data_IF_395065252409
#
_entry.id   IF_395065252409
#
_cell.length_a   1.000
_cell.length_b   1.000
_cell.length_c   1.000
_cell.angle_alpha   90.00
_cell.angle_beta   90.00
_cell.angle_gamma   90.00
#
_symmetry.space_group_name_H-M   'P 1'
#
loop_
_entity.id
_entity.type
_entity.pdbx_description
1 polymer ?
#
# COMPACT_ATOMS: atom_id res chain seq x y z
N UNK A 1 -4.16 0.17 -47.21
CA UNK A 1 -2.80 0.26 -47.44
C UNK A 1 -1.77 0.13 -45.89
N UNK A 2 -1.63 -1.15 -45.91
CA UNK A 2 -0.56 -1.71 -44.87
C UNK A 2 0.67 -0.88 -45.04
N UNK A 3 0.89 0.27 -43.76
CA UNK A 3 2.41 0.56 -44.00
C UNK A 3 3.58 -0.14 -43.82
N UNK A 4 4.17 0.21 -44.82
CA UNK A 4 5.90 -0.70 -45.74
C UNK A 4 6.77 -0.61 -43.78
N UNK A 5 6.45 -0.03 -42.94
CA UNK A 5 6.83 -0.31 -41.11
C UNK A 5 5.89 -0.88 -40.73
N UNK A 6 5.04 -1.45 -40.89
CA UNK A 6 4.48 -2.56 -40.69
C UNK A 6 5.24 -4.26 -40.38
N UNK A 7 5.90 -4.31 -41.42
CA UNK A 7 6.96 -5.60 -41.87
C UNK A 7 8.46 -5.70 -41.13
N UNK A 8 8.86 -4.41 -40.47
CA UNK A 8 9.90 -4.88 -39.41
C UNK A 8 9.68 -5.51 -38.20
N UNK A 9 10.66 -7.30 -37.72
CA UNK A 9 10.12 -7.53 -36.67
C UNK A 9 11.09 -6.73 -35.82
N UNK A 10 9.89 -6.43 -34.84
CA UNK A 10 9.63 -5.80 -33.71
C UNK A 10 10.11 -6.78 -32.81
N UNK A 11 11.40 -6.64 -32.39
CA UNK A 11 11.80 -6.58 -30.84
C UNK A 11 13.39 -6.84 -30.36
N UNK A 12 14.20 -6.33 -31.01
CA UNK A 12 15.49 -6.04 -30.35
C UNK A 12 15.57 -4.95 -29.81
N UNK A 13 14.43 -4.02 -29.76
CA UNK A 13 14.62 -2.46 -29.27
C UNK A 13 13.56 -2.41 -27.89
N UNK A 14 12.66 -3.35 -27.39
CA UNK A 14 11.75 -3.47 -26.39
C UNK A 14 12.69 -3.37 -24.79
N UNK A 15 12.68 -2.63 -24.20
CA UNK A 15 12.83 -3.44 -22.98
C UNK A 15 12.94 -4.58 -21.94
N UNK A 16 13.84 -5.28 -21.69
CA UNK A 16 13.41 -6.45 -20.96
C UNK A 16 12.39 -6.79 -19.98
N UNK A 17 11.71 -5.25 -19.37
CA UNK A 17 10.63 -5.69 -18.55
C UNK A 17 9.27 -5.93 -19.54
N UNK A 18 9.26 -5.06 -20.90
CA UNK A 18 7.82 -5.05 -21.62
C UNK A 18 8.32 -6.71 -22.22
N UNK A 19 9.52 -6.99 -22.76
CA UNK A 19 9.12 -8.45 -23.30
C UNK A 19 9.13 -9.79 -22.62
N UNK A 20 9.34 -9.32 -21.11
CA UNK A 20 9.12 -10.68 -20.12
C UNK A 20 7.69 -10.37 -19.75
N UNK A 21 6.91 -9.64 -19.90
CA UNK A 21 5.70 -9.64 -19.77
C UNK A 21 4.99 -11.07 -19.13
N UNK A 22 4.49 -11.55 -18.51
CA UNK A 22 3.94 -12.80 -18.50
C UNK A 22 2.65 -12.96 -19.54
N UNK A 23 2.32 -13.83 -19.77
CA UNK A 23 0.81 -14.13 -20.70
C UNK A 23 0.15 -14.92 -20.20
N UNK A 24 0.36 -15.27 -19.06
CA UNK A 24 -0.36 -16.77 -18.42
C UNK A 24 -0.19 -16.25 -16.90
N UNK A 25 -1.41 -16.89 -16.01
CA UNK A 25 -1.58 -16.30 -14.38
C UNK A 25 -0.05 -17.15 -13.95
N UNK A 26 0.12 -18.44 -14.33
CA UNK A 26 1.27 -19.25 -13.42
C UNK A 26 2.13 -18.54 -13.75
N UNK A 27 2.69 -17.93 -14.52
CA UNK A 27 3.97 -17.22 -14.73
C UNK A 27 3.76 -15.77 -14.14
N UNK A 28 2.97 -15.70 -13.49
CA UNK A 28 2.65 -14.25 -12.33
C UNK A 28 3.24 -14.19 -10.73
N UNK A 29 4.67 -14.56 -11.21
CA UNK A 29 5.39 -15.19 -9.68
C UNK A 29 4.74 -14.02 -8.46
N UNK A 30 4.74 -14.29 -6.99
CA UNK A 30 4.38 -13.86 -6.17
C UNK A 30 3.35 -13.09 -5.63
N UNK A 31 2.03 -13.68 -6.43
CA UNK A 31 0.67 -13.34 -6.62
C UNK A 31 0.09 -14.56 -6.65
N UNK A 32 0.40 -15.57 -5.15
CA UNK A 32 -0.49 -16.92 -4.96
C UNK A 32 -1.47 -16.19 -4.87
N UNK A 33 -1.97 -15.19 -3.42
CA UNK A 33 -2.69 -15.48 -3.20
C UNK A 33 -4.32 -14.40 -3.94
N UNK A 34 -3.74 -13.64 -4.76
CA UNK A 34 -4.29 -13.12 -5.72
C UNK A 34 -4.77 -13.99 -7.00
N UNK A 35 -3.98 -14.73 -7.35
CA UNK A 35 -4.02 -15.18 -8.72
C UNK A 35 -3.91 -16.67 -8.92
N UNK A 36 -3.60 -17.68 -7.58
CA UNK A 36 -3.06 -18.66 -7.14
C UNK A 36 -4.33 -20.08 -7.45
N UNK A 37 -4.20 -21.00 -7.83
CA UNK A 37 -5.07 -21.79 -8.40
C UNK A 37 -6.44 -22.07 -6.70
N UNK A 38 -7.62 -21.82 -6.90
CA UNK A 38 -8.79 -21.53 -6.50
C UNK A 38 -8.87 -20.45 -5.56
N UNK A 39 -8.26 -19.05 -6.59
CA UNK A 39 -8.53 -18.07 -6.00
C UNK A 39 -9.83 -17.63 -6.81
N UNK A 40 -10.31 -16.76 -6.15
CA UNK A 40 -11.67 -15.94 -6.62
C UNK A 40 -11.21 -15.51 -8.08
N UNK A 41 -10.39 -14.11 -8.52
CA UNK A 41 -9.90 -13.80 -9.84
C UNK A 41 -9.74 -15.26 -10.18
N UNK A 42 -9.32 -16.34 -10.38
CA UNK A 42 -8.91 -16.87 -11.02
C UNK A 42 -9.79 -17.93 -11.85
N UNK A 43 -10.95 -18.33 -10.90
CA UNK A 43 -12.02 -18.72 -11.06
C UNK A 43 -12.74 -17.75 -12.25
N UNK A 44 -12.94 -16.68 -12.19
CA UNK A 44 -13.43 -15.98 -12.79
C UNK A 44 -13.09 -15.89 -14.22
N UNK A 45 -11.23 -15.46 -13.99
CA UNK A 45 -11.01 -15.66 -15.57
C UNK A 45 -11.36 -16.57 -16.27
N UNK A 46 -11.25 -17.64 -15.63
CA UNK A 46 -10.97 -19.41 -16.10
C UNK A 46 -12.52 -19.52 -16.71
N UNK A 47 -13.47 -19.03 -16.26
CA UNK A 47 -14.53 -18.67 -16.44
C UNK A 47 -15.33 -17.63 -17.75
N UNK A 48 -14.94 -17.17 -18.05
CA UNK A 48 -14.73 -15.69 -18.36
C UNK A 48 -15.73 -14.67 -17.95
N UNK A 49 -16.42 -14.63 -16.84
CA UNK A 49 -16.80 -13.75 -16.28
C UNK A 49 -16.35 -12.89 -15.13
N UNK A 50 -15.88 -12.16 -15.62
CA UNK A 50 -14.80 -10.92 -14.92
C UNK A 50 -15.71 -9.89 -14.19
N UNK A 51 -15.54 -9.70 -13.36
CA UNK A 51 -16.65 -8.53 -12.54
C UNK A 51 -15.44 -7.13 -12.56
N UNK A 52 -16.07 -5.88 -12.82
CA UNK A 52 -14.86 -4.55 -12.72
C UNK A 52 -14.68 -4.93 -11.34
N UNK A 53 -13.19 -4.26 -11.20
CA UNK A 53 -12.27 -4.95 -10.34
C UNK A 53 -11.20 -3.03 -10.06
N UNK A 54 -10.49 -3.53 -8.91
CA UNK A 54 -9.90 -2.22 -8.55
C UNK A 54 -8.18 -3.09 -8.02
N UNK A 55 -7.39 -3.22 -8.61
CA UNK A 55 -5.99 -3.48 -8.59
C UNK A 55 -5.05 -2.42 -7.52
N UNK A 56 -4.87 -3.18 -6.16
CA UNK A 56 -4.26 -1.75 -5.39
C UNK A 56 -2.72 -2.52 -4.99
N UNK A 57 -1.75 -2.12 -4.92
CA UNK A 57 -0.05 -2.64 -4.43
C UNK A 57 0.63 -1.24 -5.06
N UNK A 58 2.29 -1.85 -4.67
CA UNK A 58 3.17 -0.77 -5.09
C UNK A 58 3.21 -1.21 -6.18
N UNK A 59 4.20 -0.10 -6.58
CA UNK A 59 4.97 -0.17 -8.25
C UNK A 59 5.57 -1.85 -8.37
N UNK A 60 5.95 -2.00 -9.86
CA UNK A 60 6.28 -3.50 -10.10
C UNK A 60 6.03 -4.86 -9.82
N UNK A 61 4.58 -4.57 -9.37
CA UNK A 61 3.69 -5.73 -8.12
C UNK A 61 3.01 -6.67 -9.73
N UNK A 62 3.04 -6.56 -10.53
CA UNK A 62 2.43 -6.91 -11.86
C UNK A 62 0.82 -6.41 -11.56
N UNK A 63 0.58 -5.07 -11.54
CA UNK A 63 -0.96 -4.96 -11.59
C UNK A 63 -1.31 -4.75 -13.52
N UNK A 64 -0.35 -3.82 -14.55
CA UNK A 64 -0.33 -3.85 -15.58
C UNK A 64 -0.61 -4.97 -16.52
N UNK A 65 0.11 -6.20 -15.81
CA UNK A 65 0.43 -7.43 -16.52
C UNK A 65 -0.50 -8.11 -16.24
N UNK A 66 -1.17 -7.81 -14.91
CA UNK A 66 -2.14 -8.68 -14.41
C UNK A 66 -3.55 -8.69 -15.85
N UNK A 67 -3.81 -7.29 -15.25
CA UNK A 67 -4.38 -6.79 -16.77
C UNK A 67 -4.95 -7.41 -18.22
N UNK A 68 -3.53 -6.94 -18.73
CA UNK A 68 -2.89 -7.87 -19.79
C UNK A 68 -3.13 -9.37 -19.74
N UNK A 69 -2.83 -10.16 -19.28
CA UNK A 69 -2.96 -11.49 -19.30
C UNK A 69 -4.95 -11.81 -18.83
N UNK A 70 -5.74 -11.03 -17.90
CA UNK A 70 -7.19 -10.94 -18.28
C UNK A 70 -7.71 -10.60 -19.22
N UNK A 71 -7.12 -9.47 -20.08
CA UNK A 71 -7.66 -9.35 -21.81
C UNK A 71 -7.22 -10.28 -22.62
N UNK A 72 -6.01 -11.06 -22.35
CA UNK A 72 -5.71 -11.99 -23.56
C UNK A 72 -6.71 -13.41 -23.26
N UNK A 73 -7.03 -14.17 -22.10
CA UNK A 73 -8.02 -14.95 -21.56
C UNK A 73 -9.38 -14.67 -21.33
N UNK A 74 -9.61 -13.31 -21.96
CA UNK A 74 -11.24 -12.95 -21.92
C UNK A 74 -11.88 -13.23 -23.65
N UNK A 75 -12.54 -13.14 -24.30
CA UNK A 75 -13.45 -12.99 -25.39
C UNK A 75 -13.76 -10.81 -25.37
N UNK A 76 -13.27 -10.19 -24.35
CA UNK A 76 -13.35 -8.97 -24.28
C UNK A 76 -12.68 -7.87 -25.32
N UNK A 77 -12.92 -7.26 -25.62
CA UNK A 77 -11.86 -6.44 -26.15
C UNK A 77 -11.52 -5.00 -25.44
N UNK A 78 -10.06 -4.95 -25.54
CA UNK A 78 -9.32 -4.28 -24.45
C UNK A 78 -8.82 -3.02 -24.31
N UNK A 79 -9.16 -2.32 -23.73
CA UNK A 79 -8.50 -0.72 -24.00
C UNK A 79 -7.96 -0.55 -22.68
N UNK A 80 -6.58 0.41 -22.90
CA UNK A 80 -5.99 0.49 -21.90
C UNK A 80 -5.70 1.87 -22.16
N UNK A 81 -6.12 2.61 -21.06
CA UNK A 81 -5.54 4.25 -20.72
C UNK A 81 -5.14 4.60 -19.18
N UNK A 82 -4.10 5.49 -19.20
CA UNK A 82 -3.48 5.77 -18.45
C UNK A 82 -4.53 7.24 -18.14
N UNK A 83 -4.59 7.44 -16.85
CA UNK A 83 -5.29 8.21 -15.75
C UNK A 83 -4.39 9.90 -16.16
N UNK A 84 -3.40 9.98 -16.28
CA UNK A 84 -2.36 10.85 -16.39
C UNK A 84 -2.21 11.71 -17.59
N UNK A 85 -2.72 10.98 -18.37
CA UNK A 85 -3.00 11.92 -19.69
C UNK A 85 -4.32 11.88 -20.35
N UNK A 86 -4.94 11.09 -19.38
CA UNK A 86 -6.59 11.30 -19.91
C UNK A 86 -8.09 11.77 -19.68
N UNK A 87 -8.23 12.62 -20.99
CA UNK A 87 -9.89 13.34 -20.79
C UNK A 87 -10.83 12.90 -20.81
N UNK A 88 -11.52 14.09 -20.00
CA UNK A 88 -13.42 13.70 -20.12
C UNK A 88 -13.92 12.89 -21.64
N UNK A 89 -13.28 13.80 -22.45
CA UNK A 89 -13.51 13.54 -23.94
C UNK A 89 -13.08 12.44 -24.40
N UNK A 90 -11.87 11.59 -24.30
CA UNK A 90 -11.40 10.35 -24.96
C UNK A 90 -12.31 9.18 -23.99
N UNK A 91 -12.49 9.49 -22.64
CA UNK A 91 -13.24 8.56 -21.81
C UNK A 91 -14.88 8.19 -22.33
N UNK A 92 -15.52 9.68 -22.59
CA UNK A 92 -16.95 9.29 -23.69
C UNK A 92 -16.75 8.84 -25.05
N UNK A 93 -15.51 8.91 -26.04
CA UNK A 93 -15.32 8.64 -27.17
C UNK A 93 -15.23 6.45 -26.48
N UNK A 94 -14.64 6.35 -26.02
CA UNK A 94 -14.36 4.93 -25.36
C UNK A 94 -15.84 4.21 -24.95
N UNK A 95 -16.45 4.87 -24.01
CA UNK A 95 -17.92 4.40 -23.77
C UNK A 95 -18.82 4.44 -24.81
N UNK A 96 -18.97 5.14 -25.65
CA UNK A 96 -19.83 5.11 -27.18
C UNK A 96 -19.26 4.14 -27.72
N UNK A 97 -18.03 4.18 -27.69
CA UNK A 97 -17.76 2.91 -28.63
C UNK A 97 -18.03 1.32 -28.15
N UNK A 98 -17.41 1.30 -26.73
CA UNK A 98 -17.89 0.06 -26.31
C UNK A 98 -19.67 -0.50 -26.29
N UNK A 99 -20.09 0.85 -26.22
CA UNK A 99 -21.94 0.84 -26.23
C UNK A 99 -22.32 0.05 -27.68
N UNK A 100 -21.78 0.57 -28.65
CA UNK A 100 -21.54 0.31 -30.23
C UNK A 100 -21.23 -1.39 -30.19
N UNK A 101 -20.34 -1.75 -29.78
CA UNK A 101 -19.83 -3.33 -29.76
C UNK A 101 -20.37 -3.76 -29.21
N UNK A 102 -20.94 -3.96 -28.18
CA UNK A 102 -22.43 -4.89 -27.32
C UNK A 102 -23.38 -4.81 -28.43
N UNK A 103 -23.79 -3.90 -28.57
CA UNK A 103 -25.07 -3.70 -29.83
C UNK A 103 -24.68 -4.49 -31.27
N UNK A 104 -23.72 -4.44 -31.66
CA UNK A 104 -23.68 -4.86 -33.26
C UNK A 104 -22.50 -6.32 -33.25
N UNK A 105 -21.88 -6.75 -32.22
CA UNK A 105 -20.82 -7.75 -32.23
C UNK A 105 -21.20 -8.55 -30.67
N UNK A 106 -22.12 -8.63 -29.42
CA UNK A 106 -22.54 -8.85 -28.69
C UNK A 106 -20.68 -9.29 -28.14
N UNK A 107 -19.82 -8.54 -28.09
CA UNK A 107 -18.22 -8.37 -27.17
C UNK A 107 -18.47 -7.21 -26.10
N UNK A 108 -18.04 -7.74 -25.09
CA UNK A 108 -17.93 -6.67 -23.69
C UNK A 108 -16.29 -6.11 -24.06
N UNK A 109 -16.49 -4.95 -23.67
CA UNK A 109 -15.43 -3.94 -23.41
C UNK A 109 -14.63 -3.87 -22.03
N UNK A 110 -13.12 -4.43 -21.99
CA UNK A 110 -12.50 -4.14 -20.97
C UNK A 110 -11.65 -2.73 -20.91
N UNK A 111 -12.12 -1.86 -20.12
CA UNK A 111 -11.50 -0.74 -19.68
C UNK A 111 -10.28 -0.89 -18.35
N UNK A 112 -9.14 -1.04 -18.91
CA UNK A 112 -7.86 -0.60 -18.12
C UNK A 112 -7.45 0.36 -17.90
N UNK A 113 -7.59 1.40 -16.53
CA UNK A 113 -7.49 2.57 -16.29
C UNK A 113 -6.41 2.37 -15.34
N UNK A 114 -4.96 2.73 -15.91
CA UNK A 114 -3.61 2.69 -14.47
C UNK A 114 -3.91 3.89 -13.96
N UNK A 115 -3.11 3.86 -12.56
CA UNK A 115 -3.28 5.36 -12.10
C UNK A 115 -4.53 5.83 -11.62
N UNK A 116 -5.41 5.23 -11.76
CA UNK A 116 -7.12 5.65 -11.07
C UNK A 116 -7.00 7.11 -10.36
N UNK A 117 -5.91 6.83 -9.12
CA UNK A 117 -5.91 8.06 -8.22
C UNK A 117 -5.57 9.33 -9.07
N UNK A 118 -5.47 9.47 -10.30
CA UNK A 118 -5.07 10.58 -10.92
C UNK A 118 -6.45 11.10 -11.65
N UNK A 119 -7.27 10.69 -11.42
CA UNK A 119 -8.25 11.12 -12.06
C UNK A 119 -9.27 11.79 -10.94
N UNK A 120 -9.84 12.58 -11.38
CA UNK A 120 -10.62 14.05 -10.12
C UNK A 120 -11.77 12.76 -10.12
N UNK A 121 -12.64 13.36 -8.79
CA UNK A 121 -14.01 13.49 -9.03
C UNK A 121 -15.39 12.99 -10.19
N UNK A 122 -15.32 14.04 -10.82
CA UNK A 122 -16.13 14.13 -11.95
C UNK A 122 -15.94 13.42 -13.20
N UNK A 123 -14.23 12.73 -13.15
CA UNK A 123 -14.22 11.77 -14.23
C UNK A 123 -13.98 10.28 -14.30
N UNK A 124 -14.10 9.90 -12.78
CA UNK A 124 -14.62 8.91 -11.82
C UNK A 124 -16.06 8.91 -12.12
N UNK A 125 -16.79 10.11 -12.24
CA UNK A 125 -18.36 9.47 -11.75
C UNK A 125 -18.47 9.40 -13.40
N UNK A 126 -18.08 9.67 -14.58
CA UNK A 126 -18.33 9.25 -15.97
C UNK A 126 -17.90 7.80 -15.99
N UNK A 127 -17.69 7.10 -15.37
CA UNK A 127 -17.60 5.62 -15.73
C UNK A 127 -18.83 5.03 -14.92
N UNK A 128 -19.42 5.82 -13.62
CA UNK A 128 -20.47 4.92 -12.70
C UNK A 128 -21.65 4.84 -13.85
N UNK A 129 -22.32 4.79 -14.46
CA UNK A 129 -23.28 4.21 -15.59
C UNK A 129 -22.64 3.28 -16.24
N UNK A 130 -21.52 3.16 -16.93
CA UNK A 130 -21.08 2.13 -18.08
C UNK A 130 -21.21 0.85 -16.92
N UNK A 131 -20.35 1.25 -15.93
CA UNK A 131 -20.02 -0.04 -14.94
C UNK A 131 -21.42 -0.81 -14.70
N UNK A 132 -22.09 -0.12 -14.13
CA UNK A 132 -23.30 -0.42 -13.64
C UNK A 132 -24.66 -1.11 -14.68
N UNK A 133 -24.04 -0.86 -15.86
CA UNK A 133 -25.00 -1.06 -16.88
C UNK A 133 -24.30 -2.08 -17.34
N UNK A 134 -23.23 -2.64 -17.08
CA UNK A 134 -22.59 -3.89 -17.55
C UNK A 134 -21.57 -3.34 -19.01
N UNK A 135 -21.57 -2.07 -19.31
CA UNK A 135 -21.08 -1.71 -21.17
C UNK A 135 -19.42 -2.06 -21.21
N UNK A 136 -19.21 -1.17 -19.94
CA UNK A 136 -17.91 -1.73 -19.77
C UNK A 136 -17.59 -2.46 -18.47
N UNK A 137 -16.44 -3.17 -18.63
CA UNK A 137 -15.65 -3.87 -17.40
C UNK A 137 -14.48 -3.06 -16.90
N UNK A 138 -14.24 -2.62 -15.76
CA UNK A 138 -13.66 -1.34 -15.46
C UNK A 138 -12.43 -2.02 -14.54
N UNK A 139 -11.39 -2.45 -15.15
CA UNK A 139 -10.34 -2.65 -14.17
C UNK A 139 -9.47 -1.56 -13.84
N UNK A 140 -9.79 -0.82 -12.93
CA UNK A 140 -8.88 0.02 -12.07
C UNK A 140 -7.39 -0.30 -11.45
N UNK A 141 -5.93 0.62 -11.94
CA UNK A 141 -5.09 0.31 -10.74
C UNK A 141 -4.22 1.15 -10.26
N UNK A 142 -3.88 1.26 -8.77
CA UNK A 142 -3.33 2.41 -8.07
C UNK A 142 -2.45 1.78 -7.10
N UNK A 143 -1.38 2.98 -7.03
CA UNK A 143 -0.79 2.33 -5.86
C UNK A 143 -1.13 3.49 -4.44
N UNK A 144 -2.20 4.32 -4.40
CA UNK A 144 -2.82 4.78 -3.38
C UNK A 144 -3.37 3.87 -2.95
N UNK A 145 -3.98 4.52 -1.51
CA UNK A 145 -5.18 3.83 -1.09
C UNK A 145 -6.69 4.11 -1.51
N UNK A 146 -7.29 3.00 -1.73
CA UNK A 146 -8.18 2.92 -2.79
C UNK A 146 -9.65 4.10 -2.29
N UNK A 147 -9.55 3.75 -0.52
CA UNK A 147 -10.41 4.17 0.50
C UNK A 147 -10.27 5.63 0.59
N UNK A 148 -9.25 6.27 0.19
CA UNK A 148 -8.96 8.20 -0.07
C UNK A 148 -9.34 8.69 -1.28
N UNK A 149 -9.03 7.65 -2.75
CA UNK A 149 -8.92 8.33 -3.67
C UNK A 149 -9.71 8.04 -5.03
N UNK A 150 -10.82 6.81 -4.53
CA UNK A 150 -11.64 6.25 -5.10
C UNK A 150 -13.01 6.53 -5.11
N UNK A 151 -13.68 7.19 -5.40
CA UNK A 151 -14.97 7.77 -4.56
C UNK A 151 -16.20 6.60 -4.75
N UNK A 152 -16.36 6.98 -3.02
CA UNK A 152 -17.22 5.45 -2.70
C UNK A 152 -18.34 4.85 -3.30
N UNK A 153 -19.30 5.61 -4.38
CA UNK A 153 -20.08 5.24 -5.23
C UNK A 153 -19.45 4.05 -6.59
N UNK A 154 -18.31 4.31 -6.95
CA UNK A 154 -17.23 3.62 -7.88
C UNK A 154 -16.67 2.35 -7.31
N UNK A 155 -16.18 2.86 -5.70
CA UNK A 155 -15.98 2.09 -4.72
C UNK A 155 -16.43 0.24 -4.34
N UNK A 156 -17.61 1.03 -4.47
CA UNK A 156 -18.64 -0.05 -3.84
C UNK A 156 -19.23 -1.16 -5.28
N UNK A 157 -19.07 -0.59 -6.33
CA UNK A 157 -19.19 -1.23 -7.98
C UNK A 157 -17.92 -2.17 -7.99
N UNK A 158 -16.58 -1.87 -7.69
CA UNK A 158 -15.30 -2.27 -7.65
C UNK A 158 -14.72 -3.60 -6.75
N UNK A 159 -14.33 -5.11 -7.70
CA UNK A 159 -13.73 -5.32 -6.28
C UNK A 159 -12.30 -5.16 -6.20
N UNK A 160 -11.79 -5.15 -5.05
CA UNK A 160 -10.53 -5.23 -4.66
C UNK A 160 -9.51 -6.03 -4.63
N UNK A 161 -8.47 -5.96 -5.39
CA UNK A 161 -7.49 -7.07 -5.43
C UNK A 161 -6.67 -6.46 -5.57
N UNK A 162 -5.81 -6.81 -4.03
CA UNK A 162 -4.87 -6.64 -3.30
C UNK A 162 -3.43 -7.27 -4.08
N UNK A 163 -2.67 -6.25 -4.59
CA UNK A 163 -1.31 -7.66 -4.78
C UNK A 163 -0.19 -6.79 -3.78
N UNK A 164 0.44 -7.69 -3.48
CA UNK A 164 1.48 -7.63 -2.59
C UNK A 164 3.44 -7.34 -3.08
N UNK A 165 4.22 -6.49 -2.40
CA UNK A 165 5.43 -6.55 -2.55
C UNK A 165 5.86 -7.84 -3.33
N UNK A 166 6.43 -7.82 -4.54
CA UNK A 166 7.45 -9.04 -4.92
C UNK A 166 8.35 -9.59 -3.35
N UNK A 167 8.35 -11.17 -3.16
CA UNK A 167 9.49 -11.56 -2.19
C UNK A 167 10.70 -11.52 -3.33
N UNK A 168 12.38 -11.42 -2.39
CA UNK A 168 13.47 -11.95 -3.15
C UNK A 168 12.78 -12.84 -4.14
N UNK A 169 13.15 -14.13 -2.88
CA UNK A 169 12.66 -15.08 -4.39
C UNK A 169 11.76 -15.24 -5.22
N UNK A 170 10.62 -14.19 -5.04
CA UNK A 170 9.72 -14.53 -6.73
C UNK A 170 10.78 -13.48 -7.63
N UNK A 171 11.55 -12.34 -7.01
CA UNK A 171 11.74 -11.68 -7.89
C UNK A 171 12.79 -12.54 -8.66
N UNK A 172 13.74 -13.06 -7.79
CA UNK A 172 14.93 -14.13 -7.95
C UNK A 172 14.83 -15.39 -9.58
N UNK A 173 13.05 -15.77 -9.17
CA UNK A 173 12.04 -16.65 -10.37
C UNK A 173 12.39 -15.96 -11.71
N UNK A 174 11.70 -14.43 -11.68
CA UNK A 174 11.48 -13.62 -12.77
C UNK A 174 12.59 -13.30 -13.19
N UNK A 175 13.73 -13.21 -12.61
CA UNK A 175 15.19 -12.81 -13.32
C UNK A 175 15.77 -14.20 -13.69
N UNK A 176 15.62 -15.06 -13.33
CA UNK A 176 15.78 -16.46 -13.35
C UNK A 176 14.96 -16.53 -14.88
N UNK A 177 14.15 -16.74 -15.24
CA UNK A 177 13.03 -17.23 -16.13
C UNK A 177 13.87 -16.04 -17.42
N UNK A 178 13.99 -14.67 -16.84
CA UNK A 178 14.33 -13.80 -18.11
C UNK A 178 15.84 -14.00 -18.56
N UNK A 179 17.01 -15.16 -17.92
CA UNK A 179 18.34 -15.04 -18.14
C UNK A 179 18.08 -16.59 -18.73
N UNK A 180 16.85 -17.19 -18.77
CA UNK A 180 16.99 -18.91 -19.43
C UNK A 180 16.02 -18.56 -20.82
N UNK A 181 15.21 -17.70 -20.88
CA UNK A 181 14.37 -17.61 -21.81
C UNK A 181 14.97 -17.28 -23.11
N UNK A 182 15.33 -18.02 -24.14
CA UNK A 182 15.55 -17.82 -25.65
C UNK A 182 14.73 -17.32 -26.50
N UNK A 183 13.07 -17.03 -26.36
CA UNK A 183 12.62 -15.78 -27.18
C UNK A 183 12.17 -14.87 -26.73
N UNK A 184 12.36 -14.35 -25.43
CA UNK A 184 12.00 -13.10 -25.55
C UNK A 184 13.05 -12.51 -24.23
N UNK A 185 13.91 -13.43 -23.32
CA UNK A 185 14.55 -13.43 -22.32
C UNK A 185 16.43 -12.85 -22.88
N UNK A 186 17.16 -12.96 -22.39
CA UNK A 186 18.27 -13.24 -22.64
C UNK A 186 18.91 -14.46 -22.78
N UNK A 187 18.27 -15.63 -22.81
CA UNK A 187 19.09 -17.00 -23.19
C UNK A 187 19.72 -17.52 -23.92
N UNK A 188 19.39 -16.81 -25.29
CA UNK A 188 20.75 -16.68 -26.39
C UNK A 188 21.86 -16.42 -25.57
N UNK A 189 22.33 -15.47 -24.93
CA UNK A 189 23.35 -14.93 -24.58
C UNK A 189 24.39 -15.73 -23.39
N UNK A 190 23.22 -17.00 -23.05
CA UNK A 190 24.13 -17.92 -22.12
C UNK A 190 24.49 -17.43 -20.78
N UNK A 191 24.18 -16.14 -20.23
CA UNK A 191 24.71 -15.87 -19.33
C UNK A 191 25.10 -16.25 -18.04
N UNK A 192 25.72 -16.36 -17.36
CA UNK A 192 26.13 -17.43 -15.89
C UNK A 192 25.82 -16.23 -15.00
N UNK A 193 24.91 -16.87 -14.02
CA UNK A 193 24.28 -16.07 -12.33
C UNK A 193 23.94 -16.96 -11.23
N UNK A 194 24.27 -16.78 -10.11
CA UNK A 194 23.96 -17.52 -9.27
C UNK A 194 22.81 -17.19 -8.64
N UNK A 195 22.33 -18.14 -7.96
CA UNK A 195 20.98 -17.91 -7.48
C UNK A 195 20.50 -16.45 -6.04
N UNK A 196 21.87 -16.55 -5.51
CA UNK A 196 22.08 -15.76 -4.56
C UNK A 196 22.65 -14.08 -5.26
N UNK A 197 23.01 -14.27 -6.41
CA UNK A 197 23.22 -12.85 -6.85
C UNK A 197 21.57 -12.32 -7.37
N UNK A 198 20.73 -13.40 -7.77
CA UNK A 198 19.41 -12.64 -7.94
C UNK A 198 18.75 -12.68 -6.78
N UNK A 199 18.83 -13.43 -5.43
CA UNK A 199 17.70 -12.99 -4.48
C UNK A 199 18.47 -11.10 -4.05
N UNK A 200 19.85 -10.97 -4.47
CA UNK A 200 20.92 -9.98 -3.66
C UNK A 200 19.84 -9.05 -4.33
N UNK A 201 19.40 -9.00 -5.61
CA UNK A 201 18.92 -7.60 -6.61
C UNK A 201 17.36 -7.95 -6.09
N UNK A 202 16.86 -9.24 -6.02
CA UNK A 202 15.02 -9.04 -4.95
C UNK A 202 15.42 -8.26 -3.95
N UNK A 203 16.35 -8.58 -2.57
CA UNK A 203 16.74 -7.49 -1.80
C UNK A 203 16.56 -6.11 -2.08
N UNK A 204 17.57 -5.89 -3.20
CA UNK A 204 17.73 -4.21 -3.27
C UNK A 204 16.71 -3.46 -3.68
N UNK A 205 15.89 -4.24 -4.47
CA UNK A 205 15.16 -3.27 -5.31
C UNK A 205 13.63 -3.15 -4.23
N UNK A 206 13.05 -4.02 -3.25
CA UNK A 206 12.24 -4.35 -2.71
C UNK A 206 11.34 -3.89 -3.06
N UNK A 207 11.13 -5.43 -4.22
CA UNK A 207 9.61 -6.07 -4.70
C UNK A 207 9.74 -5.54 -5.58
N UNK A 208 10.21 -4.45 -6.52
CA UNK A 208 9.78 -3.78 -7.53
C UNK A 208 10.52 -5.10 -8.83
N UNK A 209 9.68 -5.56 -9.46
CA UNK A 209 10.14 -6.49 -10.67
C UNK A 209 10.35 -5.65 -11.82
N UNK A 210 10.08 -4.62 -11.94
CA UNK A 210 10.41 -3.80 -13.51
C UNK A 210 11.35 -3.62 -13.05
N UNK A 211 11.69 -2.90 -12.19
CA UNK A 211 13.41 -2.16 -11.43
C UNK A 211 14.56 -3.42 -11.71
N UNK A 212 14.07 -4.73 -10.79
CA UNK A 212 14.76 -5.89 -11.12
C UNK A 212 15.45 -6.16 -12.37
N UNK A 213 14.57 -6.33 -13.50
CA UNK A 213 14.63 -6.56 -14.97
C UNK A 213 14.98 -5.61 -15.48
N UNK A 214 15.55 -4.27 -15.36
CA UNK A 214 16.15 -2.91 -15.96
C UNK A 214 17.61 -2.73 -15.63
N UNK A 215 17.66 -3.54 -14.26
CA UNK A 215 19.25 -3.36 -13.70
C UNK A 215 19.47 -5.01 -14.08
N UNK A 216 18.91 -6.07 -14.22
CA UNK A 216 19.86 -7.19 -15.15
C UNK A 216 20.07 -6.87 -16.77
N UNK A 217 19.10 -6.23 -17.20
CA UNK A 217 18.84 -5.33 -18.52
C UNK A 217 21.02 -4.91 -18.57
N UNK A 218 21.00 -3.80 -18.13
CA UNK A 218 21.90 -2.91 -18.01
C UNK A 218 23.14 -4.19 -17.27
N UNK A 219 23.10 -4.83 -16.44
CA UNK A 219 23.94 -5.78 -16.03
C UNK A 219 24.68 -6.67 -17.14
N UNK A 220 23.71 -7.26 -18.04
CA UNK A 220 24.05 -8.00 -19.16
C UNK A 220 24.81 -7.39 -20.40
N UNK A 221 24.55 -6.11 -20.83
CA UNK A 221 25.16 -5.21 -21.48
C UNK A 221 26.37 -4.83 -21.19
N UNK A 222 26.78 -5.12 -19.98
CA UNK A 222 28.55 -5.10 -19.12
C UNK A 222 29.03 -6.14 -19.81
N UNK A 223 28.87 -7.47 -19.96
CA UNK A 223 29.39 -8.32 -20.11
C UNK A 223 29.52 -9.11 -21.57
N UNK A 224 29.98 -9.65 -21.45
CA UNK A 224 30.10 -10.65 -22.99
C UNK A 224 29.37 -11.53 -22.76
N UNK A 225 29.17 -12.44 -24.00
CA UNK A 225 28.29 -13.27 -24.10
C UNK A 225 29.22 -14.40 -23.46
N UNK A 226 28.27 -15.16 -22.68
CA UNK A 226 28.25 -16.54 -21.74
C UNK A 226 29.42 -16.25 -20.75
N UNK A 227 29.24 -14.38 -20.61
CA UNK A 227 29.69 -13.93 -19.24
C UNK A 227 29.05 -14.24 -17.70
N UNK A 228 29.71 -13.95 -16.85
CA UNK A 228 28.83 -14.28 -15.97
C UNK A 228 28.90 -12.10 -15.19
N UNK A 229 27.35 -12.37 -14.80
CA UNK A 229 27.21 -11.29 -13.74
C UNK A 229 27.48 -11.14 -12.37
N UNK A 230 28.10 -10.58 -11.97
CA UNK A 230 28.66 -11.29 -10.18
C UNK A 230 27.94 -9.97 -10.13
N UNK A 231 28.35 -9.55 -8.49
CA UNK A 231 27.79 -8.61 -7.54
C UNK A 231 28.40 -7.16 -8.03
N UNK A 232 29.58 -7.74 -8.17
CA UNK A 232 30.31 -6.05 -8.94
C UNK A 232 30.03 -5.62 -9.56
N UNK A 233 29.56 -6.57 -10.82
CA UNK A 233 28.88 -5.62 -12.10
C UNK A 233 27.66 -5.23 -11.85
N UNK A 234 26.81 -5.96 -10.57
CA UNK A 234 25.38 -5.24 -10.73
C UNK A 234 25.83 -3.76 -9.45
N UNK A 235 26.73 -3.79 -8.72
CA UNK A 235 27.23 -2.54 -7.96
C UNK A 235 27.67 -1.33 -8.98
N UNK A 236 27.99 -1.62 -9.99
CA UNK A 236 28.13 -0.43 -11.21
C UNK A 236 26.89 -0.02 -11.73
N UNK A 237 26.40 -0.84 -12.03
CA UNK A 237 25.11 -0.27 -12.89
C UNK A 237 24.18 0.39 -11.75
N UNK A 238 24.34 -0.03 -10.51
CA UNK A 238 23.34 0.54 -9.61
C UNK A 238 24.03 1.89 -8.72
N UNK A 239 25.55 2.10 -9.08
CA UNK A 239 26.05 2.87 -8.30
C UNK A 239 26.47 3.30 -7.20
N UNK A 240 25.83 2.12 -6.96
CA UNK A 240 26.31 1.96 -4.87
C UNK A 240 26.52 0.49 -4.88
N UNK A 241 27.38 0.40 -3.69
CA UNK A 241 27.38 -1.25 -2.97
C UNK A 241 25.75 -1.66 -3.12
N UNK A 242 25.33 -3.22 -2.94
CA UNK A 242 24.73 -4.09 -2.99
C UNK A 242 25.11 -4.63 -1.52
N UNK A 243 24.47 -4.40 -0.46
CA UNK A 243 24.83 -4.46 0.47
C UNK A 243 24.14 -6.08 0.49
N UNK A 244 25.13 -7.37 0.70
CA UNK A 244 24.61 -8.45 0.72
C UNK A 244 24.16 -8.32 2.39
N UNK A 245 23.16 -8.12 2.99
CA UNK A 245 22.12 -8.92 4.25
C UNK A 245 22.74 -10.24 4.05
N UNK A 246 23.05 -10.40 5.06
CA UNK A 246 23.52 -12.29 5.77
C UNK A 246 22.58 -12.67 5.19
N UNK A 247 22.56 -14.03 4.62
CA UNK A 247 21.90 -14.84 3.17
C UNK A 247 20.77 -15.64 4.06
N UNK A 248 20.10 -14.98 5.08
CA UNK A 248 18.95 -14.50 5.54
C UNK A 248 17.93 -13.71 5.77
N UNK A 249 16.45 -13.69 4.61
CA UNK A 249 15.80 -12.68 4.19
C UNK A 249 15.63 -11.76 5.85
N UNK A 250 15.77 -12.52 6.80
CA UNK A 250 15.35 -12.66 8.10
C UNK A 250 16.08 -11.22 8.45
N UNK A 251 16.99 -10.19 8.09
CA UNK A 251 18.25 -9.47 8.47
C UNK A 251 17.17 -7.90 8.49
N UNK A 252 16.61 -8.03 7.50
CA UNK A 252 15.69 -6.88 7.09
C UNK A 252 15.01 -6.36 7.97
N UNK A 253 14.20 -6.99 7.86
CA UNK A 253 13.17 -7.24 9.34
C UNK A 253 13.62 -7.57 10.40
N UNK A 254 14.64 -8.26 10.68
CA UNK A 254 15.39 -7.95 11.65
C UNK A 254 16.00 -6.23 12.27
N UNK A 255 16.36 -5.79 11.60
CA UNK A 255 17.02 -4.10 11.09
C UNK A 255 15.61 -3.47 11.48
N UNK A 256 14.70 -3.82 10.51
CA UNK A 256 13.24 -2.53 11.29
C UNK A 256 12.90 -3.13 12.28
N UNK A 257 12.47 -4.26 13.16
CA UNK A 257 12.67 -4.97 14.42
C UNK A 257 13.50 -4.42 14.70
N UNK A 258 14.61 -4.46 14.79
CA UNK A 258 15.61 -3.93 15.86
C UNK A 258 16.03 -2.16 15.98
N UNK A 259 15.24 -1.37 14.81
CA UNK A 259 15.13 0.10 14.87
C UNK A 259 14.17 0.36 15.55
N UNK A 260 12.85 -0.08 15.48
CA UNK A 260 11.50 -0.02 16.26
C UNK A 260 12.09 -0.53 17.97
N UNK A 261 12.46 -1.81 18.18
CA UNK A 261 12.91 -2.17 19.35
C UNK A 261 13.51 -1.25 20.51
N UNK A 262 14.67 -0.22 19.51
CA UNK A 262 15.61 0.63 20.46
C UNK A 262 14.96 1.97 20.65
N UNK A 263 14.39 2.01 19.83
CA UNK A 263 13.43 3.99 19.75
C UNK A 263 12.52 3.41 21.37
N UNK A 264 11.63 2.05 21.34
CA UNK A 264 10.83 1.45 22.42
C UNK A 264 11.62 1.37 23.47
N UNK A 265 12.71 0.84 23.79
CA UNK A 265 13.04 0.99 24.66
C UNK A 265 14.56 1.68 25.28
N UNK A 266 14.23 2.75 24.75
CA UNK A 266 14.82 3.92 24.87
C UNK A 266 16.73 4.29 25.15
N UNK A 267 17.12 3.38 23.72
CA UNK A 267 18.61 3.23 23.16
C UNK A 267 18.88 3.92 22.26
N UNK A 268 19.10 5.01 22.71
CA UNK A 268 19.29 6.18 21.55
C UNK A 268 20.25 5.77 20.58
N UNK A 269 21.51 5.22 21.05
CA UNK A 269 22.91 4.67 20.34
C UNK A 269 22.15 3.74 18.67
N UNK A 270 21.49 2.63 19.79
CA UNK A 270 21.59 1.66 18.61
C UNK A 270 19.96 1.85 17.69
N UNK A 271 19.34 2.89 18.51
CA UNK A 271 18.37 3.57 17.56
C UNK A 271 19.10 4.42 16.35
N UNK A 272 20.16 5.11 16.12
CA UNK A 272 20.86 5.91 15.07
C UNK A 272 21.52 4.98 14.39
N UNK A 273 22.53 3.54 15.27
CA UNK A 273 23.39 2.62 14.38
C UNK A 273 21.76 2.01 12.96
N UNK A 274 20.85 1.42 13.55
CA UNK A 274 19.75 0.52 12.88
C UNK A 274 19.22 1.79 11.55
N UNK A 275 18.82 2.71 12.16
CA UNK A 275 18.73 4.12 11.22
C UNK A 275 19.80 4.03 9.74
N UNK A 276 21.00 4.00 10.34
CA UNK A 276 22.46 4.67 9.13
C UNK A 276 21.98 3.05 8.70
N UNK A 277 22.01 1.88 9.24
CA UNK A 277 22.12 0.65 8.31
C UNK A 277 21.01 0.56 7.81
N UNK A 278 19.34 1.22 7.59
CA UNK A 278 18.48 0.96 6.69
C UNK A 278 18.73 1.73 5.85
N UNK A 279 19.01 3.14 6.07
CA UNK A 279 19.77 4.77 5.00
C UNK A 279 20.75 3.81 4.34
N UNK A 280 21.98 3.24 4.58
CA UNK A 280 22.97 2.60 3.85
C UNK A 280 22.13 1.36 2.99
N UNK A 281 21.28 0.44 3.46
CA UNK A 281 20.68 -0.42 2.43
C UNK A 281 19.43 0.42 1.68
N UNK A 282 19.44 1.20 1.55
CA UNK A 282 18.49 2.20 0.87
C UNK A 282 16.94 1.89 0.94
N UNK A 283 16.89 1.71 2.25
CA UNK A 283 15.76 2.06 2.44
C UNK A 283 14.80 3.56 2.30
N UNK A 284 13.28 3.44 1.94
CA UNK A 284 12.46 4.44 1.49
C UNK A 284 12.48 5.52 2.45
N UNK A 285 12.75 6.54 2.51
CA UNK A 285 12.91 7.43 3.68
C UNK A 285 11.38 7.84 4.03
N UNK A 286 10.16 7.44 3.44
CA UNK A 286 8.62 7.31 4.01
C UNK A 286 8.45 6.18 4.66
N UNK A 287 9.49 4.90 3.91
CA UNK A 287 9.31 3.85 5.03
C UNK A 287 9.83 4.25 6.40
N UNK A 288 10.61 4.64 6.63
CA UNK A 288 11.79 4.96 7.86
C UNK A 288 10.84 6.11 8.25
N UNK A 289 9.99 7.04 7.93
CA UNK A 289 9.33 8.28 8.52
C UNK A 289 8.15 7.50 9.14
N UNK A 290 7.57 6.71 8.80
CA UNK A 290 6.03 5.85 8.70
C UNK A 290 6.33 5.23 10.42
N UNK A 291 7.68 4.46 10.63
CA UNK A 291 8.04 4.03 11.83
C UNK A 291 8.21 4.43 12.97
N UNK A 292 8.83 5.65 12.31
CA UNK A 292 8.89 6.75 13.79
C UNK A 292 7.60 7.66 13.87
N UNK A 293 6.77 7.66 13.11
CA UNK A 293 5.31 7.89 13.53
C UNK A 293 4.42 7.39 14.44
N UNK A 294 4.63 5.87 13.63
CA UNK A 294 3.91 4.51 14.38
C UNK A 294 4.26 4.58 16.00
N UNK A 295 5.27 4.77 16.12
CA UNK A 295 6.41 4.57 17.51
C UNK A 295 5.99 5.78 18.33
N UNK A 296 6.37 7.06 17.40
CA UNK A 296 5.63 8.07 18.58
C UNK A 296 4.39 8.19 18.92
N UNK A 297 3.15 7.40 18.34
CA UNK A 297 1.92 7.08 18.56
C UNK A 297 1.94 5.99 19.61
N UNK A 298 2.51 5.14 19.30
CA UNK A 298 2.31 3.80 19.58
C UNK A 298 2.84 3.65 21.40
N UNK A 299 3.83 4.03 21.62
CA UNK A 299 4.77 3.59 22.53
C UNK A 299 5.61 5.02 23.34
N UNK A 300 5.64 6.29 22.65
CA UNK A 300 5.31 7.22 23.20
C UNK A 300 4.18 7.87 23.95
N UNK A 301 3.33 7.84 22.82
CA UNK A 301 1.94 8.27 23.41
C UNK A 301 1.48 9.37 24.12
N UNK A 302 0.76 9.54 25.25
CA UNK A 302 0.57 10.53 26.20
C UNK A 302 1.52 10.55 26.95
N UNK A 303 2.51 10.38 27.10
CA UNK A 303 3.73 10.58 28.03
C UNK A 303 4.71 11.83 27.33
N UNK A 304 4.28 12.09 26.17
CA UNK A 304 5.07 13.24 25.24
C UNK A 304 4.13 13.10 23.91
N UNK A 305 2.80 14.22 23.79
CA UNK A 305 2.34 14.16 22.72
C UNK A 305 3.34 15.12 21.71
N UNK A 306 4.11 15.69 21.74
CA UNK A 306 5.02 16.31 20.91
C UNK A 306 5.86 15.53 20.25
N UNK A 307 6.04 14.38 20.97
CA UNK A 307 6.85 13.03 20.10
C UNK A 307 6.31 12.50 18.61
N UNK A 308 4.57 12.57 19.03
CA UNK A 308 3.82 12.42 17.50
C UNK A 308 3.73 13.57 16.54
N UNK A 309 3.99 15.39 16.91
CA UNK A 309 3.83 16.50 16.16
C UNK A 309 5.59 16.71 15.72
N UNK A 310 6.19 15.92 16.18
CA UNK A 310 7.84 16.47 15.75
C UNK A 310 7.78 15.31 14.34
N UNK A 311 7.43 13.74 14.90
CA UNK A 311 7.74 12.68 14.42
C UNK A 311 6.46 12.79 12.37
N UNK A 312 5.53 13.64 12.65
CA UNK A 312 4.37 13.84 11.58
C UNK A 312 4.96 15.08 10.89
N UNK A 313 5.57 16.21 11.26
CA UNK A 313 6.59 17.24 10.68
C UNK A 313 7.96 16.85 9.85
N UNK A 314 9.07 15.74 10.78
CA UNK A 314 9.95 15.11 10.11
C UNK A 314 9.27 14.42 9.05
N UNK A 315 8.46 13.30 9.09
CA UNK A 315 7.79 12.53 7.87
C UNK A 315 7.53 13.74 6.59
N UNK A 316 7.09 14.89 6.38
CA UNK A 316 6.59 15.81 5.51
C UNK A 316 8.32 16.27 4.82
N UNK A 317 8.58 16.69 5.67
CA UNK A 317 10.21 17.03 5.86
C UNK A 317 11.16 16.79 4.60
N UNK A 318 11.07 15.04 5.45
CA UNK A 318 11.65 14.31 4.55
C UNK A 318 11.66 13.62 3.42
N UNK A 319 10.22 13.60 3.13
CA UNK A 319 9.51 13.29 2.12
C UNK A 319 9.97 14.66 0.85
N UNK A 320 9.77 15.86 1.21
CA UNK A 320 9.86 17.22 0.44
C UNK A 320 11.34 16.85 0.25
N UNK A 321 12.49 16.37 0.80
CA UNK A 321 14.10 16.82 0.93
C UNK A 321 14.27 15.38 -0.30
N UNK A 322 14.28 14.64 0.61
CA UNK A 322 14.68 13.24 -0.37
C UNK A 322 16.27 13.08 0.48
N UNK A 323 16.83 11.86 -0.22
CA UNK A 323 17.98 11.49 0.93
C UNK A 323 19.16 12.30 -0.64
N UNK A 324 20.29 12.80 -0.15
CA UNK A 324 20.85 12.18 1.49
C UNK A 324 20.63 13.12 2.18
N UNK A 325 20.03 14.64 2.31
CA UNK A 325 19.25 15.23 3.51
C UNK A 325 18.73 14.71 4.66
N UNK A 326 17.48 14.05 3.76
CA UNK A 326 16.34 13.34 4.65
C UNK A 326 16.76 12.80 6.01
N UNK A 327 18.03 12.01 5.89
CA UNK A 327 18.64 11.26 6.87
C UNK A 327 18.88 12.22 8.27
N UNK A 328 19.29 13.65 8.20
CA UNK A 328 18.98 14.48 8.96
C UNK A 328 18.31 14.37 9.72
N UNK A 329 17.15 14.95 9.00
CA UNK A 329 15.38 14.97 9.52
C UNK A 329 14.72 13.29 10.07
N UNK A 330 15.25 12.54 10.03
CA UNK A 330 14.48 11.42 10.21
C UNK A 330 15.61 11.06 11.37
N UNK A 331 17.10 10.83 11.32
CA UNK A 331 17.52 11.01 12.96
C UNK A 331 17.35 11.90 13.99
N UNK A 332 17.10 13.26 13.54
CA UNK A 332 16.42 14.08 14.82
C UNK A 332 14.89 13.56 15.14
N UNK A 333 13.97 12.92 14.55
CA UNK A 333 13.00 12.53 14.91
C UNK A 333 12.89 11.23 15.88
N UNK A 334 13.96 10.06 15.42
CA UNK A 334 14.17 8.82 15.61
C UNK A 334 14.84 9.28 17.11
N UNK A 335 15.72 9.90 17.65
CA UNK A 335 16.25 10.80 18.93
C UNK A 335 15.36 11.31 19.58
N UNK A 336 14.66 11.89 19.41
CA UNK A 336 13.36 12.41 20.02
C UNK A 336 12.61 11.00 20.57
N UNK A 337 12.10 10.47 19.61
CA UNK A 337 11.14 9.28 19.96
C UNK A 337 11.70 8.37 20.99
N UNK A 338 12.91 8.02 20.72
CA UNK A 338 14.03 7.21 21.63
C UNK A 338 13.90 8.01 23.09
N UNK A 339 14.27 9.52 22.73
CA UNK A 339 14.60 9.68 24.90
C UNK A 339 13.47 10.24 24.93
N UNK A 340 11.72 10.31 24.54
CA UNK A 340 11.15 10.73 25.22
C UNK A 340 10.65 9.44 26.34
N UNK A 341 10.16 10.02 27.29
CA UNK A 341 8.98 8.79 28.17
C UNK A 341 8.45 8.32 27.53
N UNK A 342 7.59 7.00 27.79
CA UNK A 342 7.05 5.90 26.93
C UNK A 342 5.50 5.65 27.56
N UNK A 343 4.92 5.80 27.18
CA UNK A 343 3.27 5.44 27.58
C UNK A 343 2.48 4.50 25.99
N UNK A 344 2.31 3.50 26.62
CA UNK A 344 1.42 2.90 25.19
C UNK A 344 -0.05 2.55 25.94
N UNK A 345 -0.52 3.31 26.84
CA UNK A 345 -1.55 3.84 27.33
C UNK A 345 -2.76 3.34 26.16
N UNK A 346 -3.13 4.71 24.91
CA UNK A 346 -3.62 5.22 24.37
C UNK A 346 -3.73 3.61 23.30
N UNK A 347 -2.73 3.11 23.16
CA UNK A 347 -2.95 1.91 22.08
C UNK A 347 -3.42 0.40 22.29
N UNK A 348 -3.17 0.20 24.05
CA UNK A 348 -3.50 -0.79 24.84
C UNK A 348 -5.27 -0.63 25.24
N UNK A 349 -5.39 0.63 25.18
CA UNK A 349 -7.03 0.83 25.26
C UNK A 349 -8.13 1.22 23.77
N UNK A 350 -7.26 1.24 22.71
CA UNK A 350 -7.77 0.86 21.61
C UNK A 350 -7.89 -0.37 20.97
N UNK A 351 -6.86 -1.09 21.55
CA UNK A 351 -7.19 -2.56 21.19
C UNK A 351 -7.94 -3.25 21.96
N UNK A 352 -8.18 -3.02 23.68
CA UNK A 352 -9.11 -3.50 23.89
C UNK A 352 -11.10 -3.14 23.72
N UNK A 353 -10.72 -2.25 23.23
CA UNK A 353 -12.01 -1.47 22.82
C UNK A 353 -12.27 -2.44 21.36
N UNK A 354 -11.50 -2.58 20.62
CA UNK A 354 -11.70 -3.52 19.15
C UNK A 354 -11.86 -5.22 19.55
N UNK A 355 -11.43 -5.49 20.57
CA UNK A 355 -11.57 -6.40 20.98
C UNK A 355 -12.77 -7.21 21.40
N UNK A 356 -13.51 -6.21 22.43
CA UNK A 356 -14.75 -6.23 22.70
C UNK A 356 -16.09 -6.17 21.54
N UNK A 357 -16.02 -4.88 20.66
CA UNK A 357 -16.67 -4.58 19.71
C UNK A 357 -16.63 -6.54 18.45
N UNK A 358 -15.90 -6.96 18.45
CA UNK A 358 -15.18 -7.99 18.09
C UNK A 358 -15.75 -9.04 18.63
N UNK A 359 -15.87 -9.19 19.58
CA UNK A 359 -16.16 -10.38 20.46
C UNK A 359 -17.43 -10.46 21.68
N UNK A 360 -18.44 -9.77 21.52
CA UNK A 360 -18.89 -9.02 22.25
C UNK A 360 -20.67 -8.42 22.01
N UNK A 361 -21.25 -8.69 22.59
CA UNK A 361 -22.66 -8.05 22.36
C UNK A 361 -22.29 -6.66 22.54
N UNK A 362 -22.07 -5.21 22.23
CA UNK A 362 -21.85 -4.21 22.60
C UNK A 362 -23.09 -3.51 23.09
N UNK A 363 -24.52 -3.84 22.34
CA UNK A 363 -25.51 -3.23 22.77
C UNK A 363 -25.85 -2.10 21.54
N UNK A 364 -26.76 -1.32 21.82
CA UNK A 364 -27.33 0.29 21.04
C UNK A 364 -26.36 1.16 22.07
N UNK A 365 -26.13 2.44 21.40
CA UNK A 365 -26.07 3.34 21.74
C UNK A 365 -27.05 3.95 22.51
N UNK A 366 -27.04 4.62 23.59
CA UNK A 366 -27.46 4.91 25.08
C UNK A 366 -28.62 6.43 24.39
N UNK A 367 -29.87 6.29 24.17
CA UNK A 367 -30.90 6.51 23.95
C UNK A 367 -31.21 8.43 23.53
N UNK A 368 -30.58 8.90 25.34
CA UNK A 368 -30.00 10.42 24.96
C UNK A 368 -28.36 11.08 24.54
N UNK A 369 -27.56 9.70 23.81
CA UNK A 369 -26.29 10.13 23.14
C UNK A 369 -27.04 9.82 21.69
N UNK A 370 -28.13 9.16 21.14
CA UNK A 370 -28.12 9.64 19.60
C UNK A 370 -28.83 10.76 19.11
N UNK A 371 -28.33 10.78 17.80
CA UNK A 371 -28.61 12.51 16.68
C UNK A 371 -29.82 13.10 17.47
N UNK A 372 -30.18 14.13 17.62
CA UNK A 372 -31.61 14.45 17.94
C UNK A 372 -31.73 15.80 16.38
N UNK A 373 -30.99 15.93 15.62
CA UNK A 373 -30.80 17.34 14.90
C UNK A 373 -32.04 16.51 13.42
N UNK A 374 -32.88 15.55 13.36
CA UNK A 374 -33.50 15.04 12.26
C UNK A 374 -34.99 15.05 12.65
N UNK A 375 -36.07 15.29 11.82
CA UNK A 375 -37.17 15.58 12.10
C UNK A 375 -37.49 14.46 12.12
N UNK A 376 -38.42 14.29 13.39
CA UNK A 376 -39.04 12.64 14.07
C UNK A 376 -38.05 12.17 15.21
N UNK A 377 -36.75 12.77 15.78
CA UNK A 377 -35.69 12.28 16.40
C UNK A 377 -36.36 12.33 17.94
N UNK A 378 -37.36 13.35 18.23
CA UNK A 378 -38.06 13.00 19.46
C UNK A 378 -39.38 12.62 19.62
N UNK A 379 -39.65 12.02 18.62
CA UNK A 379 -40.84 11.12 18.91
C UNK A 379 -40.47 9.43 19.03
N UNK A 380 -39.03 9.10 18.66
CA UNK A 380 -37.91 7.95 19.43
C UNK A 380 -37.60 8.18 19.91
N UNK A 381 -37.48 9.47 21.09
CA UNK A 381 -36.64 9.15 22.61
C UNK A 381 -34.94 10.11 22.55
N UNK A 382 -34.73 10.06 21.12
CA UNK A 382 -33.62 10.42 20.84
C UNK A 382 -33.10 11.67 21.39
N UNK A 383 -31.48 12.19 21.75
CA UNK A 383 -31.14 13.27 22.63
C UNK A 383 -32.29 13.54 24.00
N UNK A 384 -32.61 12.80 24.22
CA UNK A 384 -34.12 13.27 25.42
C UNK A 384 -32.74 12.94 26.54
N UNK A 385 -33.09 14.21 27.45
CA UNK A 385 -32.13 13.90 29.17
C UNK A 385 -30.76 13.99 28.75
N UNK A 386 -30.17 14.63 27.50
CA UNK A 386 -28.49 14.62 27.19
C UNK A 386 -28.24 15.78 27.98
N UNK A 387 -27.09 15.21 29.26
CA UNK A 387 -26.98 17.08 30.19
C UNK A 387 -25.72 17.19 28.99
N UNK A 388 -25.51 18.41 28.76
CA UNK A 388 -24.55 19.10 28.17
C UNK A 388 -23.11 19.65 28.84
N UNK A 389 -22.58 19.03 29.02
CA UNK A 389 -21.17 18.96 29.73
C UNK A 389 -21.16 20.53 30.03
N UNK A 390 -20.62 21.39 29.14
CA UNK A 390 -20.30 22.85 29.19
C UNK A 390 -21.43 23.89 29.97
N UNK A 391 -22.52 23.29 30.43
CA UNK A 391 -23.74 23.51 31.31
C UNK A 391 -23.28 23.73 32.84
N UNK A 392 -22.26 22.78 32.96
CA UNK A 392 -21.88 22.05 34.59
C UNK A 392 -20.41 22.77 34.98
N UNK A 393 -20.04 22.58 36.09
CA UNK A 393 -18.51 23.25 36.60
C UNK A 393 -17.70 22.31 36.14
N UNK A 394 -16.49 22.59 35.62
CA UNK A 394 -15.59 22.04 34.98
C UNK A 394 -15.37 21.45 33.92
N UNK A 395 -16.83 21.86 33.13
CA UNK A 395 -16.86 20.82 31.80
C UNK A 395 -17.36 19.53 32.02
N UNK A 396 -17.59 18.97 32.89
CA UNK A 396 -17.88 17.59 33.27
C UNK A 396 -19.42 17.32 34.19
N UNK A 397 -19.83 16.22 33.74
CA UNK A 397 -21.15 15.98 34.06
C UNK A 397 -21.40 14.23 34.62
N UNK A 398 -22.07 13.85 35.71
CA UNK A 398 -21.96 12.35 35.22
C UNK A 398 -22.82 11.77 34.61
N UNK A 399 -22.86 11.10 33.40
CA UNK A 399 -23.65 10.28 32.96
C UNK A 399 -23.34 9.32 32.25
N UNK A 400 -24.12 8.27 31.83
CA UNK A 400 -24.34 7.39 30.99
C UNK A 400 -23.48 7.73 29.64
N UNK A 401 -22.32 6.91 29.54
CA UNK A 401 -21.79 7.36 28.05
C UNK A 401 -21.18 5.96 26.82
N UNK A 402 -21.37 4.69 27.72
CA UNK A 402 -21.47 3.88 27.32
C UNK A 402 -22.51 2.68 27.35
N UNK A 403 -22.47 2.01 25.68
CA UNK A 403 -24.23 1.19 26.59
C UNK A 403 -23.95 0.20 27.08
N UNK A 404 -25.05 -0.58 27.71
CA UNK A 404 -25.39 -0.75 28.95
C UNK A 404 -24.96 -2.06 29.17
N UNK A 405 -24.53 -2.93 27.93
CA UNK A 405 -23.51 -3.72 28.45
C UNK A 405 -22.16 -3.56 28.66
N UNK A 406 -21.78 -2.76 28.35
CA UNK A 406 -20.52 -2.14 28.45
C UNK A 406 -20.49 -1.50 29.59
N UNK A 407 -21.33 -0.59 30.44
CA UNK A 407 -21.30 0.35 31.37
C UNK A 407 -19.97 0.43 32.76
N UNK A 408 -19.67 -1.15 32.88
CA UNK A 408 -18.61 -1.09 33.95
C UNK A 408 -17.08 -1.34 33.18
N UNK A 409 -17.27 -1.52 31.62
CA UNK A 409 -15.77 -1.49 30.93
C UNK A 409 -14.84 -0.11 31.13
N UNK A 410 -13.81 -0.67 31.18
CA UNK A 410 -12.78 0.13 31.56
C UNK A 410 -11.14 -0.06 30.25
N UNK A 411 -11.10 0.63 29.22
CA UNK A 411 -10.55 0.48 27.86
C UNK A 411 -8.92 1.51 28.42
N UNK A 412 -9.38 2.61 28.67
CA UNK A 412 -7.95 3.70 28.97
C UNK A 412 -7.40 3.51 30.51
N UNK A 413 -6.61 2.66 30.92
CA UNK A 413 -5.81 3.09 32.20
C UNK A 413 -4.16 3.12 31.86
N UNK A 414 -3.87 4.89 32.19
CA UNK A 414 -2.93 5.37 31.63
C UNK A 414 -1.85 5.36 32.74
N UNK A 415 -0.53 5.18 32.04
CA UNK A 415 0.67 4.76 33.87
C UNK A 415 1.11 5.33 34.06
N UNK A 416 0.70 6.97 34.22
CA UNK A 416 1.74 7.90 34.63
C UNK A 416 2.71 8.42 34.26
N UNK A 417 2.98 8.44 33.56
CA UNK A 417 4.30 8.64 33.16
C UNK A 417 4.46 10.28 32.29
N UNK A 418 5.41 11.02 32.18
CA UNK A 418 5.63 12.64 31.42
C UNK A 418 4.50 13.24 31.81
N UNK A 419 3.68 13.67 30.75
CA UNK A 419 3.09 14.61 30.39
C UNK A 419 1.10 13.76 30.70
N UNK A 420 1.79 12.46 30.48
CA UNK A 420 -0.02 11.60 31.03
C UNK A 420 -0.52 11.92 32.17
N UNK A 421 0.78 11.97 33.60
CA UNK A 421 0.56 11.87 34.91
C UNK A 421 -0.51 13.35 35.35
N UNK A 422 0.14 14.41 34.80
CA UNK A 422 -0.52 15.58 34.76
C UNK A 422 -1.88 15.36 33.85
N UNK A 423 -2.26 15.37 32.91
CA UNK A 423 -3.58 14.71 32.14
C UNK A 423 -4.40 14.05 32.90
N UNK A 424 -3.96 13.32 33.64
CA UNK A 424 -4.84 12.13 34.87
C UNK A 424 -5.52 12.50 35.97
N UNK A 425 -4.09 13.92 36.39
CA UNK A 425 -4.40 14.62 37.79
C UNK A 425 -5.55 15.06 37.58
N UNK A 426 -5.51 16.06 36.19
CA UNK A 426 -6.70 17.21 36.13
C UNK A 426 -7.97 16.26 35.62
N UNK A 427 -8.35 15.24 34.99
CA UNK A 427 -8.77 14.70 35.19
C UNK A 427 -9.60 13.85 36.23
N UNK A 428 -8.86 13.55 37.12
CA UNK A 428 -9.47 12.95 38.30
C UNK A 428 -9.77 14.19 39.12
N UNK A 429 -9.63 15.35 39.60
CA UNK A 429 -10.03 16.46 39.64
C UNK A 429 -11.22 17.21 39.32
N UNK A 430 -11.07 16.81 38.31
CA UNK A 430 -12.40 17.65 37.45
C UNK A 430 -13.66 16.62 37.39
N UNK A 431 -13.57 15.05 37.67
CA UNK A 431 -14.69 14.29 38.23
C UNK A 431 -14.60 14.55 39.42
N UNK A 432 -13.94 14.93 40.70
CA UNK A 432 -14.52 14.79 41.98
C UNK A 432 -15.73 16.37 42.32
N UNK A 433 -15.53 17.05 41.16
CA UNK A 433 -16.04 18.54 41.55
C UNK A 433 -17.55 18.02 40.94
#
# INVERSE_FOLDING_TARGET
MDSLFDLTPTNTYEPLPVRMRPTKLDHLYGQEKAVGKGTFLRAMVEKDTIPSMLFYGPCGTGKTTLAGIIAKMSNSHFVNLNATNAGIGELRTIIEDARKRVRSLQQRTILFLDEIHRFNKSQQDVLLPCVEDGTIILIGATTENPFFEVNRPLLSRLRLITLEALTPKAIGQILRRAITDEEVGLGKRRLQVTDEVLEDVGIFVNGDGRMALNILEQAAAMVPDEGTISIEVLEKVVGRRIYTYDKKGDSHYDTISAFIKSMRGSDVQATVHYLARMIEAGEDPNFIARRIVICAAEDVGLADPQALILANAAAQAAHMVGFPEARIILSEAACYVALAPKSNSAFMAIDAAIADVRHKDCGQVPDHLKDSHYSGASKLGHGKAYKYAHNYPNGYVKQQYLPTPLVDATYYNGIKRGREEQLLNDWEERRKS
#
